data_IF_123357745154
#
_entry.id   IF_123357745154
#
_cell.length_a   1.000
_cell.length_b   1.000
_cell.length_c   1.000
_cell.angle_alpha   90.00
_cell.angle_beta   90.00
_cell.angle_gamma   90.00
#
_symmetry.space_group_name_H-M   'P 1'
#
loop_
_entity.id
_entity.type
_entity.pdbx_description
1 polymer ?
#
# COMPACT_ATOMS: atom_id res chain seq x y z
N UNK A 1 1.82 -14.75 -8.18
CA UNK A 1 2.48 -13.32 -8.18
C UNK A 1 1.68 -12.42 -9.51
N UNK A 2 2.45 -11.10 -9.20
CA UNK A 2 2.28 -9.90 -10.33
C UNK A 2 1.76 -10.41 -11.78
N UNK A 3 2.68 -11.02 -12.35
CA UNK A 3 2.52 -12.31 -13.32
C UNK A 3 1.55 -13.13 -13.71
N UNK A 4 1.09 -13.89 -12.84
CA UNK A 4 -0.19 -14.40 -13.16
C UNK A 4 -1.26 -13.78 -12.94
N UNK A 5 -1.75 -12.60 -12.00
CA UNK A 5 -2.28 -11.55 -12.03
C UNK A 5 -2.89 -10.72 -13.27
N UNK A 6 -1.75 -10.74 -14.09
CA UNK A 6 -2.01 -10.01 -15.21
C UNK A 6 -2.60 -10.88 -16.60
N UNK A 7 -1.86 -12.15 -16.42
CA UNK A 7 -2.38 -12.90 -16.90
C UNK A 7 -4.00 -13.72 -17.13
N UNK A 8 -4.55 -13.29 -16.26
CA UNK A 8 -5.49 -13.75 -15.68
C UNK A 8 -6.68 -13.01 -15.84
N UNK A 9 -5.95 -11.37 -15.90
CA UNK A 9 -6.52 -10.20 -16.37
C UNK A 9 -6.76 -9.55 -17.73
N UNK A 10 -5.76 -10.33 -18.49
CA UNK A 10 -5.55 -10.62 -20.21
C UNK A 10 -6.69 -11.46 -20.54
N UNK A 11 -7.13 -12.74 -19.57
CA UNK A 11 -8.48 -13.64 -19.84
C UNK A 11 -9.42 -12.81 -19.33
N UNK A 12 -9.90 -12.16 -18.25
CA UNK A 12 -11.11 -11.85 -17.93
C UNK A 12 -11.15 -10.31 -17.56
N UNK A 13 -12.04 -9.55 -18.82
CA UNK A 13 -12.36 -8.53 -18.48
C UNK A 13 -13.12 -7.96 -17.10
N UNK A 14 -13.82 -9.06 -16.68
CA UNK A 14 -14.52 -8.70 -15.40
C UNK A 14 -13.63 -8.48 -14.36
N UNK A 15 -12.81 -9.30 -14.23
CA UNK A 15 -11.55 -9.11 -13.31
C UNK A 15 -10.83 -7.55 -13.54
N UNK A 16 -10.85 -7.13 -14.59
CA UNK A 16 -10.19 -5.79 -14.86
C UNK A 16 -10.82 -4.74 -14.12
N UNK A 17 -12.73 -5.24 -14.24
CA UNK A 17 -13.42 -3.96 -13.85
C UNK A 17 -13.31 -3.75 -12.52
N UNK A 18 -13.11 -5.40 -11.08
CA UNK A 18 -13.05 -5.38 -9.73
C UNK A 18 -11.86 -4.78 -9.75
N UNK A 19 -10.62 -5.52 -10.46
CA UNK A 19 -9.45 -4.70 -9.90
C UNK A 19 -8.86 -3.31 -9.93
N UNK A 20 -9.58 -2.54 -10.95
CA UNK A 20 -9.62 -1.10 -11.02
C UNK A 20 -10.82 -0.40 -9.92
N UNK A 21 -11.32 -1.08 -9.30
CA UNK A 21 -12.27 -0.50 -8.33
C UNK A 21 -11.69 -0.54 -6.68
N UNK A 22 -11.26 0.73 -5.99
CA UNK A 22 -10.88 1.48 -5.06
C UNK A 22 -11.64 0.39 -3.87
N UNK A 23 -13.40 0.21 -4.01
CA UNK A 23 -14.04 0.24 -3.25
C UNK A 23 -14.61 -1.51 -3.39
N UNK A 24 -13.34 -2.71 -4.19
CA UNK A 24 -14.20 -4.12 -4.57
C UNK A 24 -14.14 -4.91 -3.34
N UNK A 25 -13.42 -4.35 -2.31
CA UNK A 25 -12.95 -4.98 -0.91
C UNK A 25 -14.48 -4.78 0.26
N UNK A 26 -15.37 -3.50 -0.07
CA UNK A 26 -16.77 -3.10 0.49
C UNK A 26 -17.13 -3.88 1.07
N UNK A 27 -17.95 -4.08 2.67
CA UNK A 27 -18.93 -4.13 3.23
C UNK A 27 -19.66 -5.09 2.46
N UNK A 28 -20.82 -5.93 2.60
CA UNK A 28 -21.41 -6.43 1.43
C UNK A 28 -22.84 -5.01 1.66
N UNK A 29 -23.25 -4.75 0.39
CA UNK A 29 -24.20 -3.54 0.35
C UNK A 29 -23.47 -2.08 0.71
N UNK A 30 -22.31 -2.10 0.40
CA UNK A 30 -20.99 -0.49 0.58
C UNK A 30 -21.67 -0.58 -1.06
N UNK A 31 -22.39 1.02 -0.53
CA UNK A 31 -22.73 2.16 -2.32
C UNK A 31 -21.04 2.61 -2.81
N UNK A 32 -19.68 2.17 -2.12
CA UNK A 32 -18.59 3.20 -2.72
C UNK A 32 -18.36 4.23 -2.16
N UNK A 33 -18.08 5.50 -2.82
CA UNK A 33 -17.34 6.54 -2.55
C UNK A 33 -16.75 7.78 -3.56
N UNK A 34 -16.11 8.44 -3.25
CA UNK A 34 -15.68 9.56 -4.82
C UNK A 34 -14.88 8.63 -5.32
N UNK A 35 -14.41 9.31 -6.96
CA UNK A 35 -12.84 8.94 -7.43
C UNK A 35 -12.28 9.36 -6.66
N UNK A 36 -11.33 8.18 -6.39
CA UNK A 36 -10.04 8.45 -5.49
C UNK A 36 -8.31 8.81 -6.44
N UNK A 37 -7.77 9.31 -5.66
CA UNK A 37 -6.56 10.21 -6.43
C UNK A 37 -5.87 8.50 -6.69
N UNK A 38 -5.02 9.35 -7.58
CA UNK A 38 -4.22 8.26 -8.21
C UNK A 38 -2.77 8.42 -9.08
N UNK A 39 -1.53 8.48 -8.35
CA UNK A 39 -0.12 9.07 -9.40
C UNK A 39 -0.08 7.73 -10.24
N UNK A 40 -0.64 8.03 -11.48
CA UNK A 40 0.28 7.38 -12.53
C UNK A 40 1.63 7.51 -12.94
N UNK A 41 1.71 9.21 -13.11
CA UNK A 41 2.69 10.27 -13.53
C UNK A 41 3.54 10.71 -12.78
N UNK A 42 4.32 10.84 -12.93
CA UNK A 42 5.37 12.11 -12.23
C UNK A 42 4.64 13.51 -11.63
N UNK A 43 4.65 13.82 -10.24
CA UNK A 43 3.68 14.96 -10.51
C UNK A 43 4.64 15.98 -9.49
N UNK A 44 4.59 17.11 -8.84
CA UNK A 44 5.25 17.87 -8.17
C UNK A 44 3.99 18.41 -7.31
N UNK A 45 3.97 17.67 -5.79
CA UNK A 45 2.95 18.05 -4.76
C UNK A 45 4.02 19.36 -4.06
N UNK A 46 2.95 21.09 -4.04
CA UNK A 46 3.97 22.03 -3.26
C UNK A 46 3.91 21.76 -2.19
N UNK A 47 2.32 21.04 -1.52
CA UNK A 47 2.26 20.99 -0.28
C UNK A 47 2.97 20.21 0.61
N UNK A 48 3.77 18.96 -0.25
CA UNK A 48 4.89 18.32 0.27
C UNK A 48 6.00 18.64 0.03
N UNK A 49 6.48 19.57 -0.70
CA UNK A 49 7.50 20.18 -1.15
C UNK A 49 8.12 18.77 -2.21
N UNK A 50 7.44 17.94 -2.76
CA UNK A 50 8.23 17.06 -3.52
C UNK A 50 7.84 16.35 -4.71
N UNK A 51 8.82 15.89 -5.77
CA UNK A 51 7.82 14.88 -6.73
C UNK A 51 7.54 14.11 -6.45
N UNK A 52 6.32 13.32 -6.54
CA UNK A 52 5.98 12.18 -6.75
C UNK A 52 6.01 11.34 -8.05
N UNK A 53 6.05 9.91 -7.20
CA UNK A 53 6.11 8.33 -8.45
C UNK A 53 5.03 7.82 -8.02
N UNK A 54 4.53 6.69 -8.89
CA UNK A 54 4.01 5.91 -8.96
C UNK A 54 4.45 4.85 -7.79
N UNK A 55 3.41 4.36 -6.91
CA UNK A 55 3.60 3.46 -5.88
C UNK A 55 2.85 1.90 -6.36
N UNK A 56 3.73 1.28 -6.35
CA UNK A 56 3.45 -0.11 -7.00
C UNK A 56 2.46 -0.82 -6.19
N UNK A 57 2.26 -0.65 -4.95
CA UNK A 57 1.80 -1.56 -3.64
C UNK A 57 -0.14 -0.43 -3.60
N UNK A 58 -0.05 0.94 -3.92
CA UNK A 58 -1.36 1.97 -3.89
C UNK A 58 -2.53 1.06 -4.25
N UNK A 59 -2.69 0.14 -5.56
CA UNK A 59 -3.83 -0.60 -6.07
C UNK A 59 -3.95 -1.44 -5.06
N UNK A 60 -3.43 -2.13 -4.30
CA UNK A 60 -3.66 -3.22 -3.21
C UNK A 60 -4.02 -2.61 -1.82
N UNK A 61 -3.15 -1.62 -0.96
CA UNK A 61 -3.59 -0.84 0.04
C UNK A 61 -4.57 0.14 0.22
N UNK A 62 -4.89 1.07 -1.32
CA UNK A 62 -6.26 1.56 -1.19
C UNK A 62 -7.28 0.83 -0.96
N UNK A 63 -7.47 -0.45 -1.05
CA UNK A 63 -8.79 -1.40 -1.13
C UNK A 63 -8.75 -1.68 0.07
N UNK A 64 -7.80 -1.83 0.91
CA UNK A 64 -7.67 -2.52 2.69
C UNK A 64 -8.11 -1.49 3.49
N UNK A 65 -7.62 0.04 3.19
CA UNK A 65 -7.91 1.59 4.06
C UNK A 65 -9.79 1.24 3.46
N UNK A 66 -10.33 1.20 2.28
CA UNK A 66 -11.12 1.41 1.85
C UNK A 66 -12.04 0.38 2.64
N UNK A 67 -11.89 -0.81 2.66
CA UNK A 67 -12.62 -1.76 3.30
C UNK A 67 -12.69 -1.41 4.58
N UNK A 68 -11.71 -0.98 5.56
CA UNK A 68 -11.21 -0.81 7.01
C UNK A 68 -12.57 0.57 7.28
N UNK A 69 -13.06 1.48 6.20
CA UNK A 69 -13.77 2.94 5.68
C UNK A 69 -15.34 2.13 6.21
N UNK A 70 -15.49 1.33 5.04
CA UNK A 70 -16.60 0.66 5.08
C UNK A 70 -17.09 0.06 6.26
N UNK A 71 -16.26 -1.20 7.11
CA UNK A 71 -16.30 -1.97 7.98
C UNK A 71 -16.69 -0.76 9.08
N UNK A 72 -16.48 0.36 9.26
CA UNK A 72 -16.15 1.77 9.99
C UNK A 72 -17.62 1.88 10.02
N UNK A 73 -18.32 1.74 9.59
CA UNK A 73 -19.55 2.66 8.67
C UNK A 73 -19.34 3.74 8.36
N UNK A 74 -18.23 4.09 7.54
CA UNK A 74 -17.68 5.47 6.73
C UNK A 74 -17.75 6.95 7.69
N UNK A 75 -16.67 5.97 8.86
CA UNK A 75 -16.43 7.03 10.24
C UNK A 75 -15.44 8.32 9.43
N UNK A 76 -14.56 8.20 8.56
CA UNK A 76 -14.24 9.59 7.86
C UNK A 76 -14.95 9.92 7.18
N UNK A 77 -16.16 10.21 7.04
CA UNK A 77 -17.10 11.02 6.25
C UNK A 77 -17.42 9.98 5.15
N UNK A 78 -18.17 10.26 4.18
CA UNK A 78 -18.50 10.33 2.58
C UNK A 78 -17.48 10.76 1.69
N UNK A 79 -16.57 11.78 2.09
CA UNK A 79 -16.20 12.82 1.24
C UNK A 79 -14.46 12.00 1.52
N UNK A 80 -14.47 10.92 2.45
CA UNK A 80 -12.95 10.49 2.33
C UNK A 80 -12.46 10.14 1.29
N UNK A 81 -10.56 10.85 0.97
CA UNK A 81 -10.15 10.49 -0.44
C UNK A 81 -8.73 9.82 0.18
N UNK A 82 -8.61 9.13 -0.46
CA UNK A 82 -6.96 8.33 -0.10
C UNK A 82 -6.52 7.72 -0.68
N UNK A 83 -4.96 8.28 -0.98
CA UNK A 83 -4.06 8.08 -2.30
C UNK A 83 -2.77 7.41 -1.77
N UNK A 84 -1.90 6.91 -2.57
CA UNK A 84 -0.45 6.60 -2.08
C UNK A 84 0.57 7.08 -3.13
N UNK A 85 1.63 7.52 -2.86
CA UNK A 85 2.54 7.88 -3.83
C UNK A 85 4.51 7.50 -3.20
N UNK A 86 5.12 7.75 -3.48
CA UNK A 86 6.38 7.53 -3.77
C UNK A 86 7.19 9.03 -3.62
N UNK A 87 7.75 9.37 -2.11
CA UNK A 87 7.93 10.56 -2.54
C UNK A 87 9.75 10.26 -3.15
N UNK A 88 10.24 11.23 -3.90
CA UNK A 88 11.05 11.35 -4.88
C UNK A 88 12.07 12.37 -4.24
N UNK A 89 11.30 13.12 -3.53
CA UNK A 89 12.53 14.30 -3.34
C UNK A 89 12.31 15.95 -4.11
N UNK A 90 12.65 17.24 -4.17
CA UNK A 90 12.39 18.19 -4.55
C UNK A 90 13.44 18.24 -5.83
N UNK A 91 12.72 19.73 -6.93
CA UNK A 91 13.75 19.99 -7.44
C UNK A 91 14.34 18.95 -8.55
N UNK A 92 15.38 19.32 -9.52
CA UNK A 92 15.51 18.39 -10.70
C UNK A 92 16.01 17.26 -10.60
N UNK A 93 16.44 16.66 -9.49
CA UNK A 93 17.22 15.28 -9.13
C UNK A 93 15.75 14.75 -8.53
N UNK A 94 14.37 15.05 -7.87
CA UNK A 94 13.34 15.12 -7.58
C UNK A 94 12.81 14.17 -8.96
N UNK A 95 12.68 15.26 -9.39
CA UNK A 95 11.67 14.58 -10.88
C UNK A 95 12.40 14.05 -11.85
N UNK A 96 13.96 14.13 -11.88
CA UNK A 96 14.37 12.59 -12.74
C UNK A 96 14.12 11.65 -12.20
N UNK A 97 14.37 11.11 -10.89
CA UNK A 97 14.26 10.26 -10.20
C UNK A 97 12.77 9.63 -10.48
N UNK A 98 11.65 10.80 -10.28
CA UNK A 98 10.55 10.05 -10.02
C UNK A 98 9.86 9.77 -11.70
N UNK A 99 10.45 10.82 -12.53
CA UNK A 99 10.57 10.53 -14.45
C UNK A 99 11.53 8.53 -14.30
N UNK A 100 12.16 8.54 -13.19
CA UNK A 100 12.72 7.18 -14.24
C UNK A 100 12.31 6.11 -13.36
N UNK A 101 11.61 6.50 -11.85
CA UNK A 101 10.94 5.48 -11.27
C UNK A 101 9.38 5.32 -12.36
N UNK A 102 8.94 5.97 -12.97
CA UNK A 102 7.33 6.00 -13.34
C UNK A 102 7.74 5.18 -14.68
N UNK A 103 8.73 5.67 -15.68
CA UNK A 103 9.06 5.20 -16.74
C UNK A 103 9.53 3.39 -16.66
N UNK A 104 10.61 3.21 -15.89
CA UNK A 104 11.06 1.99 -15.45
C UNK A 104 9.68 0.83 -14.95
N UNK A 105 8.55 1.48 -14.14
CA UNK A 105 7.12 1.07 -13.96
C UNK A 105 6.49 0.72 -15.16
N UNK A 106 6.22 1.95 -15.94
CA UNK A 106 6.07 1.48 -17.43
C UNK A 106 6.21 0.36 -18.27
N UNK A 107 7.58 0.38 -18.53
CA UNK A 107 8.09 -0.30 -19.47
C UNK A 107 8.14 -1.71 -18.51
N UNK A 108 8.00 -1.65 -17.42
CA UNK A 108 8.09 -3.25 -17.03
C UNK A 108 6.75 -3.64 -17.08
N UNK A 109 5.78 -2.97 -16.62
CA UNK A 109 4.39 -3.43 -17.18
C UNK A 109 4.06 -3.51 -18.24
N UNK A 110 4.61 -2.60 -19.34
CA UNK A 110 4.76 -2.96 -20.90
C UNK A 110 5.49 -4.00 -21.34
N UNK A 111 6.50 -4.87 -21.05
CA UNK A 111 7.11 -5.73 -21.28
C UNK A 111 6.42 -6.92 -20.82
N UNK A 112 5.83 -7.10 -19.74
CA UNK A 112 5.21 -8.06 -18.60
C UNK A 112 3.62 -8.28 -19.41
N UNK A 113 3.26 -7.55 -20.25
CA UNK A 113 1.95 -7.52 -20.90
C UNK A 113 2.26 -8.33 -22.15
N UNK A 114 3.39 -8.17 -22.63
CA UNK A 114 3.46 -9.06 -23.90
C UNK A 114 4.60 -10.97 -23.78
N UNK A 115 3.57 -11.59 -23.96
CA UNK A 115 4.06 -13.04 -23.97
C UNK A 115 5.08 -13.41 -24.02
N UNK A 116 6.70 -12.96 -25.12
CA UNK A 116 7.78 -13.55 -25.58
C UNK A 116 8.67 -12.20 -24.11
N UNK A 117 8.34 -11.36 -24.10
CA UNK A 117 9.09 -10.12 -22.83
C UNK A 117 8.62 -11.21 -21.57
N UNK A 118 7.19 -11.48 -21.00
CA UNK A 118 7.54 -12.23 -19.97
C UNK A 118 7.95 -13.28 -19.78
N UNK A 119 8.42 -14.05 -20.49
CA UNK A 119 9.54 -15.30 -20.84
C UNK A 119 10.48 -14.83 -20.10
N UNK A 120 11.23 -13.67 -21.35
CA UNK A 120 12.38 -13.49 -20.97
C UNK A 120 12.59 -12.16 -19.16
N UNK A 121 11.75 -11.88 -18.98
CA UNK A 121 11.89 -11.32 -17.58
C UNK A 121 11.48 -12.32 -16.27
N UNK A 122 11.22 -13.03 -16.65
CA UNK A 122 11.08 -14.84 -15.95
C UNK A 122 12.26 -15.32 -15.14
N UNK A 123 13.38 -15.00 -16.44
CA UNK A 123 14.44 -15.36 -16.16
C UNK A 123 15.44 -14.39 -15.29
N UNK A 124 15.00 -13.10 -15.12
CA UNK A 124 15.66 -12.34 -14.02
C UNK A 124 15.11 -11.94 -12.67
N UNK A 125 13.82 -12.50 -12.66
CA UNK A 125 13.00 -12.55 -11.55
C UNK A 125 13.18 -13.42 -10.19
N UNK A 126 13.03 -13.11 -9.14
CA UNK A 126 13.52 -14.08 -8.41
C UNK A 126 12.66 -15.48 -8.34
N UNK A 127 12.76 -16.58 -7.89
CA UNK A 127 11.74 -18.11 -8.03
C UNK A 127 10.97 -17.82 -6.90
N UNK A 128 9.54 -18.46 -7.09
CA UNK A 128 8.89 -18.60 -5.97
C UNK A 128 9.03 -19.14 -4.82
N UNK A 129 9.08 -18.55 -3.68
CA UNK A 129 9.79 -18.82 -2.56
C UNK A 129 11.34 -18.19 -2.30
N UNK A 130 11.73 -17.42 -3.50
CA UNK A 130 13.11 -16.77 -2.93
C UNK A 130 12.34 -15.19 -2.65
N UNK A 131 13.31 -14.98 -1.35
CA UNK A 131 13.15 -13.53 -0.77
C UNK A 131 14.29 -12.48 -0.66
N UNK A 132 14.62 -11.42 -0.11
CA UNK A 132 16.02 -11.06 0.14
C UNK A 132 16.24 -11.75 1.27
N UNK A 133 18.21 -12.08 1.35
CA UNK A 133 18.54 -12.07 2.15
C UNK A 133 18.18 -11.94 3.35
N UNK A 134 18.41 -12.62 5.15
CA UNK A 134 18.49 -12.10 6.04
C UNK A 134 19.02 -10.87 5.98
N UNK A 135 20.23 -10.63 5.91
CA UNK A 135 21.12 -9.82 6.13
C UNK A 135 20.35 -8.43 5.45
N UNK A 136 19.98 -8.85 4.17
CA UNK A 136 19.15 -7.61 3.17
C UNK A 136 17.74 -6.66 4.54
N UNK A 137 17.40 -8.11 4.69
CA UNK A 137 15.80 -8.05 5.44
C UNK A 137 16.85 -6.85 6.54
N UNK A 138 17.47 -7.55 7.29
CA UNK A 138 17.86 -6.75 8.54
C UNK A 138 18.56 -5.31 8.42
N UNK A 139 18.86 -4.88 7.31
CA UNK A 139 19.37 -3.62 6.49
C UNK A 139 18.36 -2.54 5.99
N UNK A 140 17.12 -3.31 5.76
CA UNK A 140 16.06 -3.04 5.55
C UNK A 140 15.00 -1.67 6.41
N UNK A 141 14.43 -0.93 5.56
CA UNK A 141 13.63 0.29 6.28
C UNK A 141 12.76 0.58 5.89
N UNK A 142 11.43 1.13 6.41
CA UNK A 142 10.36 1.96 5.94
C UNK A 142 10.23 3.16 6.32
N UNK A 143 9.93 4.26 5.80
CA UNK A 143 9.30 5.85 6.54
C UNK A 143 7.91 6.11 5.36
N UNK A 144 7.04 5.66 6.35
CA UNK A 144 5.34 5.74 5.73
C UNK A 144 4.77 7.65 6.42
N UNK A 145 4.83 8.59 5.38
CA UNK A 145 3.88 9.93 5.73
C UNK A 145 2.69 9.56 5.21
N UNK A 146 2.16 10.16 6.58
CA UNK A 146 0.43 10.56 6.10
C UNK A 146 0.15 11.79 6.26
N UNK A 147 -0.12 12.49 5.05
CA UNK A 147 -1.15 13.51 5.15
C UNK A 147 -2.15 13.70 4.92
N UNK A 148 -2.78 14.54 6.50
CA UNK A 148 -4.40 14.70 6.07
C UNK A 148 -4.33 15.71 6.26
N UNK A 149 -5.86 16.25 5.50
CA UNK A 149 -6.61 17.40 5.37
C UNK A 149 -7.88 17.85 5.90
N UNK A 150 -8.31 18.29 6.69
CA UNK A 150 -9.77 18.02 6.88
C UNK A 150 -10.47 19.53 5.32
N UNK A 151 -11.74 18.84 5.73
CA UNK A 151 -12.90 19.61 4.77
C UNK A 151 -12.80 21.46 4.98
N UNK A 152 -12.56 21.88 6.77
CA UNK A 152 -11.63 22.90 7.06
C UNK A 152 -10.30 23.38 6.43
N UNK A 153 -9.62 22.72 6.20
CA UNK A 153 -8.04 23.07 5.78
C UNK A 153 -7.36 22.56 6.83
N UNK A 154 -7.26 22.25 7.86
CA UNK A 154 -6.65 22.02 8.94
C UNK A 154 -5.62 20.57 8.61
N UNK A 155 -4.52 20.94 9.19
CA UNK A 155 -3.63 19.31 8.23
C UNK A 155 -2.98 18.69 9.45
N UNK A 156 -2.88 17.52 9.29
CA UNK A 156 -2.26 16.49 10.37
C UNK A 156 -1.30 16.02 9.33
N UNK A 157 -0.05 15.48 9.97
CA UNK A 157 0.94 15.01 9.47
C UNK A 157 1.52 13.93 10.60
N UNK A 158 0.87 12.70 9.84
CA UNK A 158 1.79 11.72 10.82
C UNK A 158 2.77 10.87 10.17
N UNK A 159 3.74 9.66 11.02
CA UNK A 159 4.87 8.88 10.41
C UNK A 159 4.43 7.59 10.93
N UNK A 160 4.93 6.47 9.97
CA UNK A 160 5.35 5.42 10.61
C UNK A 160 6.73 4.45 9.99
N UNK A 161 7.49 4.36 11.02
CA UNK A 161 8.12 3.40 10.99
C UNK A 161 8.40 2.19 11.21
N UNK A 162 9.38 1.27 10.17
CA UNK A 162 9.79 0.06 10.63
C UNK A 162 11.25 -0.10 10.40
N UNK A 163 11.61 -1.39 11.34
CA UNK A 163 13.02 -1.18 11.02
C UNK A 163 13.79 -2.85 10.67
N UNK A 164 13.41 -2.91 9.86
CA UNK A 164 13.17 -3.95 8.70
C UNK A 164 12.76 -3.38 7.33
N UNK A 165 12.93 -4.34 6.46
CA UNK A 165 12.89 -4.39 5.05
C UNK A 165 10.87 -4.57 4.95
N UNK A 166 10.28 -4.03 4.63
CA UNK A 166 8.83 -3.60 4.36
C UNK A 166 7.76 -5.30 4.28
N UNK A 167 8.81 -6.02 3.31
CA UNK A 167 8.11 -7.10 2.06
C UNK A 167 8.01 -8.54 2.70
N UNK A 168 9.24 -8.70 3.83
CA UNK A 168 9.75 -10.02 4.71
C UNK A 168 9.99 -9.49 6.25
N UNK A 169 10.85 -8.86 6.14
CA UNK A 169 11.61 -8.32 7.78
C UNK A 169 10.55 -7.60 8.68
N UNK A 170 10.00 -6.30 8.36
CA UNK A 170 8.87 -6.37 8.99
C UNK A 170 7.41 -6.76 9.45
N UNK A 171 7.11 -7.13 7.83
CA UNK A 171 5.80 -7.66 7.67
C UNK A 171 5.74 -9.05 8.74
N UNK A 172 6.84 -10.20 8.58
CA UNK A 172 6.76 -11.19 9.20
C UNK A 172 6.02 -11.02 11.10
N UNK A 173 7.42 -9.92 11.47
CA UNK A 173 7.24 -9.45 13.03
C UNK A 173 5.60 -8.81 12.97
N UNK A 174 4.87 -7.85 12.00
CA UNK A 174 3.65 -7.87 11.83
C UNK A 174 2.42 -8.61 12.05
N UNK A 175 2.70 -9.93 11.46
CA UNK A 175 2.02 -10.39 11.12
C UNK A 175 1.91 -11.67 12.60
N UNK A 176 3.01 -12.01 12.82
CA UNK A 176 3.39 -12.55 14.19
C UNK A 176 2.34 -12.02 15.55
N UNK A 177 2.68 -10.39 15.45
CA UNK A 177 1.69 -9.84 16.55
C UNK A 177 0.04 -9.81 16.74
N UNK A 178 0.19 -9.67 15.02
CA UNK A 178 -1.68 -9.71 14.96
C UNK A 178 -2.34 -11.44 15.18
N UNK A 179 -1.28 -12.28 15.10
CA UNK A 179 -1.92 -13.26 15.39
C UNK A 179 -1.92 -13.63 17.18
N UNK A 180 -0.81 -13.17 17.65
CA UNK A 180 -0.93 -13.01 18.94
C UNK A 180 -1.84 -12.09 19.68
N UNK A 181 -2.29 -10.95 19.45
CA UNK A 181 -3.12 -10.30 19.71
C UNK A 181 -4.55 -10.72 19.21
N UNK A 182 -4.73 -11.48 18.32
CA UNK A 182 -5.96 -11.89 17.56
C UNK A 182 -6.19 -13.13 18.66
N UNK A 183 -5.53 -14.04 19.89
CA UNK A 183 -6.25 -14.76 20.49
C UNK A 183 -6.72 -14.32 21.75
N UNK A 184 -6.52 -12.79 22.19
CA UNK A 184 -6.90 -11.99 22.92
C UNK A 184 -8.28 -11.02 23.04
N UNK A 185 -8.76 -11.00 21.61
CA UNK A 185 -9.20 -10.24 20.81
C UNK A 185 -11.03 -11.23 20.94
N UNK A 186 -12.07 -10.36 21.40
CA UNK A 186 -13.47 -10.41 21.56
C UNK A 186 -13.31 -10.47 19.83
N UNK A 187 -12.84 -10.56 19.09
CA UNK A 187 -13.44 -10.53 17.32
C UNK A 187 -13.66 -11.50 17.10
N UNK A 188 -15.19 -11.30 16.28
CA UNK A 188 -15.99 -12.02 16.13
C UNK A 188 -15.52 -12.86 15.11
N UNK A 189 -15.91 -14.01 14.20
CA UNK A 189 -15.41 -14.25 12.81
C UNK A 189 -16.17 -13.64 11.53
N UNK A 190 -14.97 -13.44 10.52
CA UNK A 190 -15.19 -12.65 9.41
C UNK A 190 -14.15 -12.52 8.51
N UNK A 191 -14.00 -11.38 7.82
CA UNK A 191 -13.03 -11.01 7.14
C UNK A 191 -13.03 -9.58 7.69
N UNK A 192 -11.97 -8.91 8.11
CA UNK A 192 -11.81 -8.15 8.84
C UNK A 192 -10.30 -7.23 8.15
N UNK A 193 -10.00 -6.07 8.45
CA UNK A 193 -8.61 -5.52 8.81
C UNK A 193 -8.37 -5.41 10.01
N UNK A 194 -6.77 -5.61 10.06
CA UNK A 194 -5.97 -5.39 10.90
C UNK A 194 -6.74 -4.43 11.97
N UNK A 195 -6.40 -3.39 11.69
CA UNK A 195 -7.27 -1.99 12.64
C UNK A 195 -8.47 -2.21 12.54
N UNK A 196 -9.69 -3.04 11.72
CA UNK A 196 -10.95 -3.29 12.67
C UNK A 196 -11.37 -4.32 13.62
N UNK A 197 -10.41 -5.59 13.28
CA UNK A 197 -10.19 -6.58 14.31
C UNK A 197 -9.07 -6.20 15.54
N UNK A 198 -7.86 -5.84 15.39
CA UNK A 198 -7.42 -5.65 16.32
C UNK A 198 -7.17 -4.30 17.09
N UNK A 199 -7.25 -3.39 16.69
CA UNK A 199 -7.25 -1.78 17.34
C UNK A 199 -5.86 -1.41 17.79
N UNK A 200 -6.33 -0.51 18.87
CA UNK A 200 -5.37 -0.14 19.51
C UNK A 200 -4.36 -1.21 20.27
N UNK A 201 -4.63 -2.43 20.49
CA UNK A 201 -3.78 -3.23 21.47
C UNK A 201 -2.83 -3.77 20.02
N UNK A 202 -3.11 -3.76 18.80
CA UNK A 202 -2.19 -3.84 17.90
C UNK A 202 -1.38 -2.85 18.00
N UNK A 203 -1.38 -1.94 18.08
CA UNK A 203 -0.58 -0.72 17.78
C UNK A 203 0.61 -0.92 18.65
N UNK A 204 -0.15 -0.82 20.01
CA UNK A 204 0.74 -1.05 21.08
C UNK A 204 1.94 -2.57 21.04
N UNK A 205 1.11 -4.06 20.68
CA UNK A 205 2.10 -4.78 20.19
C UNK A 205 2.81 -4.25 19.23
N UNK A 206 2.75 -4.22 18.10
CA UNK A 206 3.58 -3.40 17.06
C UNK A 206 4.65 -2.69 17.76
N UNK A 207 4.86 -1.32 18.45
CA UNK A 207 5.23 -0.63 18.89
C UNK A 207 6.71 -1.55 20.09
N UNK A 208 6.00 -2.68 20.55
CA UNK A 208 7.00 -2.99 21.74
C UNK A 208 7.47 -4.26 21.25
N UNK A 209 7.08 -4.46 20.66
CA UNK A 209 7.29 -6.61 19.97
C UNK A 209 7.96 -6.23 18.37
N UNK A 210 7.46 -5.21 17.62
CA UNK A 210 7.94 -5.49 15.73
C UNK A 210 8.71 -4.46 15.56
N UNK A 211 9.05 -2.84 16.43
CA UNK A 211 10.21 -2.26 15.90
C UNK A 211 9.55 -1.42 14.93
N UNK A 212 7.89 -1.22 15.04
CA UNK A 212 7.31 0.09 14.34
C UNK A 212 7.24 1.20 15.42
N UNK A 213 7.62 2.19 14.52
CA UNK A 213 6.91 3.62 15.32
C UNK A 213 5.66 4.30 14.49
N UNK A 214 4.99 4.81 15.37
CA UNK A 214 3.76 5.79 15.19
C UNK A 214 4.01 7.14 15.53
N UNK A 215 4.22 8.30 14.96
CA UNK A 215 4.80 9.67 15.62
C UNK A 215 3.62 10.69 14.69
N UNK A 216 3.03 11.66 15.19
CA UNK A 216 2.57 12.78 14.98
C UNK A 216 3.60 13.51 14.72
N UNK A 217 3.79 14.62 13.81
CA UNK A 217 4.62 15.49 13.49
C UNK A 217 4.36 17.32 13.66
#
# INVERSE_FOLDING_TARGET
SMMNMMEEMSADPGLRKVLGNPYALGAKGDRGGKEQPNVTMPVHDDGLGSWLAPFVMAGTNTRVVFRTHSLLDHVWGDDFTYGEAMMMGDGITGRAKALGLSGGLGGFIGAASVRPMRTVLGRFLPEPGEGPSLDAQKAGFFDIRFHGTTASGDTIITKVTGDRDPGYGSTSKMLGEAAVTLLDSDTQGGFWTPATALGAPYIDALVEYAGITFEVL
#
